data_IF_229178907500
#
_entry.id   IF_229178907500
#
_cell.length_a   1.000
_cell.length_b   1.000
_cell.length_c   1.000
_cell.angle_alpha   90.00
_cell.angle_beta   90.00
_cell.angle_gamma   90.00
#
_symmetry.space_group_name_H-M   'P 1'
#
loop_
_entity.id
_entity.type
_entity.pdbx_description
1 polymer ?
#
# COMPACT_ATOMS: atom_id res chain seq x y z
N UNK A 1 -13.25 -1.02 -18.53
CA UNK A 1 -13.30 0.39 -19.21
C UNK A 1 -11.99 1.02 -19.22
N UNK A 2 -12.03 2.31 -19.62
CA UNK A 2 -11.05 2.99 -19.60
C UNK A 2 -11.30 4.45 -18.81
N UNK A 3 -9.98 5.13 -18.04
CA UNK A 3 -10.05 6.02 -17.14
C UNK A 3 -11.39 6.75 -17.25
N UNK A 4 -11.51 7.47 -18.51
CA UNK A 4 -12.13 8.67 -18.77
C UNK A 4 -13.78 8.31 -18.74
N UNK A 5 -14.10 6.70 -18.35
CA UNK A 5 -15.13 6.62 -18.65
C UNK A 5 -15.65 5.82 -17.28
N UNK A 6 -15.07 6.05 -16.19
CA UNK A 6 -15.33 5.83 -14.74
C UNK A 6 -14.55 7.06 -13.45
N UNK A 7 -13.59 7.60 -14.02
CA UNK A 7 -12.98 8.45 -13.06
C UNK A 7 -13.90 9.86 -12.99
N UNK A 8 -13.95 9.99 -12.11
CA UNK A 8 -14.80 11.59 -11.92
C UNK A 8 -14.23 12.63 -12.04
N UNK A 9 -14.03 13.75 -13.43
CA UNK A 9 -13.71 14.24 -13.80
C UNK A 9 -13.60 15.17 -12.38
N UNK A 10 -13.77 15.60 -11.03
CA UNK A 10 -12.76 16.49 -9.75
C UNK A 10 -11.68 16.33 -9.73
N UNK A 11 -11.17 14.85 -9.90
CA UNK A 11 -9.92 14.11 -9.43
C UNK A 11 -9.13 14.27 -10.89
N UNK A 12 -9.53 14.91 -11.85
CA UNK A 12 -8.50 15.65 -13.00
C UNK A 12 -7.08 16.74 -12.34
N UNK A 13 -6.55 16.17 -12.84
CA UNK A 13 -5.28 17.27 -12.91
C UNK A 13 -4.36 17.71 -14.17
N UNK A 14 -5.30 19.02 -14.83
CA UNK A 14 -4.88 19.77 -16.02
C UNK A 14 -5.38 19.04 -17.22
N UNK A 15 -7.42 18.80 -16.58
CA UNK A 15 -7.90 18.14 -17.75
C UNK A 15 -8.01 16.98 -17.87
N UNK A 16 -6.94 16.17 -17.54
CA UNK A 16 -6.92 14.29 -17.78
C UNK A 16 -6.58 13.79 -16.39
N UNK A 17 -6.93 12.37 -16.45
CA UNK A 17 -6.72 11.54 -15.46
C UNK A 17 -5.16 11.78 -14.84
N UNK A 18 -5.02 12.05 -13.51
CA UNK A 18 -4.14 11.89 -12.55
C UNK A 18 -3.28 10.18 -12.93
N UNK A 19 -2.10 10.57 -12.82
CA UNK A 19 -1.57 9.11 -12.42
C UNK A 19 -1.17 8.70 -11.66
N UNK A 20 0.08 9.73 -11.02
CA UNK A 20 0.56 9.58 -9.88
C UNK A 20 1.19 10.78 -8.84
N UNK A 21 0.32 11.82 -9.24
CA UNK A 21 0.75 12.99 -8.75
C UNK A 21 0.88 12.54 -6.98
N UNK A 22 1.47 12.63 -5.99
CA UNK A 22 1.43 12.67 -4.37
C UNK A 22 1.50 11.52 -4.72
N UNK A 23 1.30 10.40 -4.60
CA UNK A 23 0.82 9.15 -3.98
C UNK A 23 1.11 8.85 -2.72
N UNK A 24 0.14 7.90 -1.72
CA UNK A 24 0.06 7.66 -0.48
C UNK A 24 -0.55 6.65 -0.56
N UNK A 25 0.11 5.76 0.81
CA UNK A 25 -0.33 4.64 0.83
C UNK A 25 -1.89 4.28 1.64
N UNK A 26 -2.02 5.38 2.01
CA UNK A 26 -3.06 5.04 2.49
C UNK A 26 -4.55 5.54 1.46
N UNK A 27 -4.13 6.01 0.29
CA UNK A 27 -5.39 5.84 -0.98
C UNK A 27 -5.91 4.79 -1.58
N UNK A 28 -4.78 3.67 -1.17
CA UNK A 28 -5.21 2.37 -1.68
C UNK A 28 -6.46 1.57 -0.79
N UNK A 29 -7.53 1.17 -2.11
CA UNK A 29 -8.30 0.28 -1.79
C UNK A 29 -8.25 -1.01 -2.79
N UNK A 30 -8.28 -1.99 -1.69
CA UNK A 30 -8.48 -3.50 -2.62
C UNK A 30 -9.81 -3.86 -2.89
N UNK A 31 -10.05 -4.48 -4.15
CA UNK A 31 -11.50 -4.96 -4.27
C UNK A 31 -11.58 -6.33 -4.47
N UNK A 32 -11.50 -7.41 -5.60
CA UNK A 32 -12.10 -8.72 -5.22
C UNK A 32 -10.90 -9.84 -5.29
N UNK A 33 -10.07 -9.16 -5.70
CA UNK A 33 -8.65 -9.70 -5.85
C UNK A 33 -8.39 -10.37 -4.61
N UNK A 34 -7.80 -11.48 -4.71
CA UNK A 34 -7.52 -11.72 -3.19
C UNK A 34 -5.47 -11.34 -3.53
N UNK A 35 -5.34 -10.08 -3.16
CA UNK A 35 -3.84 -9.36 -3.41
C UNK A 35 -3.38 -8.92 -2.56
N UNK A 36 -3.89 -9.12 -1.55
CA UNK A 36 -3.61 -8.00 -0.18
C UNK A 36 -2.21 -8.07 -0.08
N UNK A 37 -1.32 -8.77 0.10
CA UNK A 37 -0.02 -8.63 0.49
C UNK A 37 0.75 -7.91 -0.61
N UNK A 38 0.48 -8.15 -1.60
CA UNK A 38 0.72 -7.01 -2.86
C UNK A 38 0.31 -5.39 -2.65
N UNK A 39 -0.92 -5.08 -2.24
CA UNK A 39 -1.52 -3.96 -1.92
C UNK A 39 -0.72 -3.43 -0.85
N UNK A 40 -0.41 -4.20 0.49
CA UNK A 40 -0.19 -3.85 1.82
C UNK A 40 1.80 -3.84 1.44
N UNK A 41 1.88 -3.84 0.60
CA UNK A 41 3.61 -3.66 0.23
C UNK A 41 3.55 -2.64 -0.63
N UNK A 42 2.67 -2.30 -1.82
CA UNK A 42 2.67 -1.15 -2.49
C UNK A 42 2.36 0.25 -1.67
N UNK A 43 1.71 -0.33 -0.63
CA UNK A 43 1.12 1.09 0.58
C UNK A 43 2.57 1.19 1.20
N UNK A 44 2.95 0.57 2.41
CA UNK A 44 4.12 0.96 2.71
C UNK A 44 5.51 1.48 1.73
N UNK A 45 5.41 0.83 0.47
CA UNK A 45 6.37 1.45 -0.53
C UNK A 45 6.02 3.16 -0.62
N UNK A 46 4.94 3.26 -1.34
CA UNK A 46 3.78 4.83 -1.46
C UNK A 46 4.19 5.67 -0.40
N UNK A 47 3.93 5.18 0.87
CA UNK A 47 4.36 6.28 2.35
C UNK A 47 5.34 5.68 2.22
N UNK A 48 6.74 5.29 2.15
CA UNK A 48 7.68 5.84 2.33
C UNK A 48 8.45 6.68 1.28
N UNK A 49 7.45 6.81 -0.35
CA UNK A 49 7.92 7.96 -1.28
C UNK A 49 7.60 9.36 -0.37
N UNK A 50 6.15 9.43 0.14
CA UNK A 50 5.97 10.19 0.97
C UNK A 50 6.67 10.98 2.41
N UNK A 51 6.99 10.03 3.30
CA UNK A 51 7.87 10.61 4.58
C UNK A 51 9.35 10.71 3.84
N UNK A 52 9.61 10.47 2.64
CA UNK A 52 11.15 10.90 1.85
C UNK A 52 10.99 12.25 1.12
N UNK A 53 9.33 12.67 1.41
CA UNK A 53 9.21 13.87 0.43
C UNK A 53 9.35 14.24 -1.07
N UNK A 54 9.00 12.51 -1.88
CA UNK A 54 9.39 12.57 -3.00
C UNK A 54 11.01 12.49 -3.32
N UNK A 55 11.71 12.72 -2.66
CA UNK A 55 13.21 12.66 -3.53
C UNK A 55 13.89 11.36 -3.03
N UNK A 56 13.18 10.23 -3.11
CA UNK A 56 13.28 8.90 -2.90
C UNK A 56 12.04 7.98 -3.59
N UNK A 57 11.55 7.77 -4.99
CA UNK A 57 10.57 7.44 -5.93
C UNK A 57 10.76 6.28 -5.64
N UNK A 58 10.72 5.39 -5.12
CA UNK A 58 10.40 3.62 -5.51
C UNK A 58 10.00 3.08 -5.86
N UNK A 59 8.35 3.71 -5.86
CA UNK A 59 7.39 3.17 -7.02
C UNK A 59 6.54 4.22 -8.08
N UNK A 60 6.60 5.53 -7.80
CA UNK A 60 6.31 6.55 -8.67
C UNK A 60 7.05 6.18 -10.19
N UNK A 61 8.24 6.40 -9.62
CA UNK A 61 9.65 6.47 -10.90
C UNK A 61 9.44 5.10 -11.31
N UNK A 62 8.25 4.13 -11.04
CA UNK A 62 8.39 2.76 -12.03
C UNK A 62 7.49 2.54 -13.07
N UNK A 63 6.54 3.97 -13.01
CA UNK A 63 5.56 3.82 -14.30
C UNK A 63 6.62 4.66 -15.41
N UNK A 64 5.86 4.70 -16.79
CA UNK A 64 6.43 5.25 -17.69
C UNK A 64 4.76 5.41 -18.51
N UNK A 65 4.56 6.08 -19.32
CA UNK A 65 5.38 7.43 -19.64
C UNK A 65 5.68 8.21 -18.82
N UNK A 66 6.65 9.38 -18.52
CA UNK A 66 7.22 10.09 -17.46
C UNK A 66 7.08 11.78 -18.46
N UNK A 67 6.91 12.79 -17.89
CA UNK A 67 7.19 13.86 -17.91
C UNK A 67 8.92 14.21 -17.73
N UNK A 68 9.72 15.41 -17.99
CA UNK A 68 11.03 15.61 -18.09
C UNK A 68 11.67 15.66 -16.67
N UNK A 69 10.46 15.93 -15.90
CA UNK A 69 10.81 16.25 -14.02
C UNK A 69 10.96 14.60 -13.56
N UNK A 70 10.51 13.60 -14.70
CA UNK A 70 10.32 11.61 -14.26
C UNK A 70 9.07 11.69 -13.41
N UNK A 71 8.00 12.69 -14.01
CA UNK A 71 6.70 12.06 -13.32
C UNK A 71 6.27 11.03 -14.12
N UNK A 72 5.38 10.29 -13.55
CA UNK A 72 4.18 9.73 -14.52
C UNK A 72 3.51 10.55 -15.03
N UNK A 73 2.80 10.35 -15.87
CA UNK A 73 1.73 11.39 -16.73
C UNK A 73 0.35 10.38 -17.58
N UNK A 74 -0.55 10.63 -17.94
CA UNK A 74 -1.72 10.36 -18.32
C UNK A 74 -0.70 10.27 -19.94
N UNK A 75 -1.26 8.79 -20.44
CA UNK A 75 -1.12 8.31 -21.73
C UNK A 75 -2.08 8.40 -22.48
N UNK A 76 -3.09 8.98 -23.46
CA UNK A 76 -4.06 8.86 -24.37
C UNK A 76 -4.10 7.80 -24.75
N UNK A 77 -2.82 7.17 -25.44
CA UNK A 77 -2.80 5.48 -26.11
C UNK A 77 -3.26 4.98 -24.84
N UNK A 78 -3.09 4.88 -23.68
CA UNK A 78 -3.46 3.90 -22.79
C UNK A 78 -2.46 2.70 -22.51
N UNK A 79 -1.45 3.27 -23.48
CA UNK A 79 0.18 2.05 -22.85
C UNK A 79 0.38 2.93 -22.00
N UNK A 80 1.09 2.22 -21.02
CA UNK A 80 2.13 1.72 -19.96
C UNK A 80 2.70 0.70 -19.59
N UNK A 81 3.85 1.05 -19.20
CA UNK A 81 5.29 0.70 -18.36
C UNK A 81 5.34 0.22 -17.33
N UNK A 82 5.46 -0.63 -16.60
CA UNK A 82 5.98 -0.67 -15.66
C UNK A 82 7.05 -1.61 -14.86
N UNK A 83 8.23 -1.28 -14.12
CA UNK A 83 9.58 -2.06 -13.90
C UNK A 83 9.12 -2.53 -12.52
N UNK A 84 9.63 -3.86 -12.75
CA UNK A 84 9.05 -4.71 -11.62
C UNK A 84 10.52 -5.67 -11.72
N UNK A 85 11.29 -6.11 -10.28
CA UNK A 85 12.12 -6.20 -10.17
C UNK A 85 11.63 -7.63 -10.26
N UNK A 86 12.35 -8.86 -10.88
CA UNK A 86 12.15 -10.26 -11.47
C UNK A 86 13.63 -10.99 -11.84
N UNK A 87 13.41 -11.89 -10.94
CA UNK A 87 14.73 -13.03 -11.26
C UNK A 87 16.51 -12.36 -11.00
N UNK A 88 16.33 -11.23 -9.95
CA UNK A 88 17.28 -10.28 -10.41
C UNK A 88 17.50 -9.21 -11.07
N UNK A 89 16.58 -9.07 -11.80
CA UNK A 89 16.49 -7.80 -12.81
C UNK A 89 15.37 -6.67 -12.48
N UNK A 90 15.77 -5.84 -12.87
CA UNK A 90 14.54 -4.86 -13.61
C UNK A 90 13.69 -5.17 -14.69
N UNK A 91 12.69 -5.67 -14.60
CA UNK A 91 12.21 -5.76 -16.35
C UNK A 91 10.67 -4.92 -16.45
N UNK A 92 10.74 -4.44 -17.69
CA UNK A 92 9.62 -3.57 -18.22
C UNK A 92 8.24 -4.53 -18.45
N UNK A 93 7.31 -4.41 -18.19
CA UNK A 93 6.11 -5.39 -18.28
C UNK A 93 5.11 -4.31 -18.88
N UNK A 94 4.69 -4.23 -20.08
CA UNK A 94 3.93 -3.60 -21.01
C UNK A 94 2.07 -3.90 -20.39
N UNK A 95 1.21 -3.11 -20.09
CA UNK A 95 -0.20 -2.68 -19.36
C UNK A 95 -0.67 -1.86 -20.11
N UNK A 96 -2.09 -2.09 -20.66
CA UNK A 96 -3.12 -1.17 -20.82
C UNK A 96 -3.64 -0.93 -19.71
N UNK A 97 -4.41 0.49 -20.13
CA UNK A 97 -5.15 1.46 -18.80
C UNK A 97 -7.28 0.67 -19.23
N UNK A 98 -7.00 -0.61 -19.45
CA UNK A 98 -8.45 -0.82 -19.48
C UNK A 98 -8.68 -2.02 -18.27
N UNK A 99 -9.02 -1.48 -17.15
CA UNK A 99 -9.69 -2.05 -16.04
C UNK A 99 -10.86 -2.78 -16.12
N UNK A 100 -11.05 -4.34 -15.09
CA UNK A 100 -12.03 -4.98 -15.48
C UNK A 100 -13.01 -4.25 -14.10
N UNK A 101 -14.50 -4.83 -14.88
CA UNK A 101 -15.26 -4.33 -13.98
C UNK A 101 -16.45 -5.36 -13.85
N UNK A 102 -17.25 -5.52 -12.51
CA UNK A 102 -18.41 -6.49 -12.38
C UNK A 102 -19.29 -5.84 -13.63
N UNK A 103 -20.56 -7.16 -13.54
CA UNK A 103 -21.57 -6.32 -14.17
C UNK A 103 -22.72 -5.27 -13.65
N UNK A 104 -22.09 -4.83 -12.17
CA UNK A 104 -22.39 -3.54 -11.60
C UNK A 104 -21.73 -2.32 -11.92
N UNK A 105 -20.64 -2.31 -12.71
CA UNK A 105 -19.97 -1.32 -13.40
C UNK A 105 -19.21 -0.81 -12.49
N UNK A 106 -18.43 -1.90 -10.89
CA UNK A 106 -17.81 -1.23 -10.21
C UNK A 106 -16.22 -2.36 -10.36
N UNK A 107 -15.16 -1.47 -10.37
CA UNK A 107 -13.74 -1.95 -10.31
C UNK A 107 -13.92 -2.97 -9.38
N UNK A 108 -13.67 -4.63 -10.20
CA UNK A 108 -12.57 -5.55 -9.53
C UNK A 108 -11.27 -5.17 -9.03
N UNK A 109 -10.73 -4.80 -9.34
CA UNK A 109 -9.39 -4.70 -9.59
C UNK A 109 -8.95 -3.05 -8.10
N UNK A 110 -7.81 -3.32 -7.49
CA UNK A 110 -7.53 -2.13 -6.96
C UNK A 110 -7.46 -0.82 -7.15
N UNK A 111 -7.66 -0.07 -6.68
CA UNK A 111 -7.76 1.46 -7.14
C UNK A 111 -7.42 2.66 -6.11
N UNK A 112 -7.22 3.76 -6.34
CA UNK A 112 -6.76 4.79 -5.73
C UNK A 112 -8.24 5.86 -5.13
N UNK A 113 -8.41 5.66 -3.80
CA UNK A 113 -9.77 6.48 -3.29
C UNK A 113 -9.69 7.83 -3.61
N UNK A 114 -8.52 8.93 -4.15
CA UNK A 114 -8.35 9.59 -5.12
C UNK A 114 -8.37 9.98 -6.69
N UNK A 115 -8.98 8.86 -7.32
CA UNK A 115 -8.95 8.39 -8.70
C UNK A 115 -7.72 8.59 -9.53
N UNK A 116 -6.34 8.18 -8.82
CA UNK A 116 -5.05 8.38 -9.11
C UNK A 116 -4.76 6.99 -9.74
N UNK A 117 -4.29 6.78 -10.92
CA UNK A 117 -3.99 5.53 -11.86
C UNK A 117 -3.23 4.26 -11.37
N UNK A 118 -2.01 4.88 -10.71
CA UNK A 118 -1.01 4.03 -10.22
C UNK A 118 -1.32 3.14 -9.65
N UNK A 119 -1.88 2.48 -9.04
CA UNK A 119 -2.27 1.91 -7.87
C UNK A 119 -2.99 0.41 -8.88
N UNK A 120 -4.26 0.87 -10.32
CA UNK A 120 -4.72 0.09 -10.90
C UNK A 120 -3.59 -0.56 -11.78
N UNK A 121 -2.72 0.57 -12.42
CA UNK A 121 -1.43 0.37 -13.28
C UNK A 121 -0.56 -0.80 -12.62
N UNK A 122 -0.02 -0.39 -11.39
CA UNK A 122 1.04 -1.24 -11.12
C UNK A 122 0.39 -2.81 -10.63
N UNK A 123 -0.79 -2.70 -9.47
CA UNK A 123 -1.55 -4.44 -9.79
C UNK A 123 -1.63 -4.85 -10.83
N UNK A 124 -2.18 -4.67 -12.25
CA UNK A 124 -2.52 -4.83 -13.20
C UNK A 124 -0.99 -5.24 -14.02
N UNK A 125 -0.21 -4.73 -13.75
CA UNK A 125 1.42 -5.07 -14.04
C UNK A 125 1.88 -6.16 -13.21
N UNK A 126 1.51 -6.29 -12.00
CA UNK A 126 2.26 -7.37 -11.33
C UNK A 126 1.67 -8.20 -11.31
N UNK A 127 -0.01 -8.53 -11.59
CA UNK A 127 -1.06 -9.77 -11.73
C UNK A 127 -0.59 -10.28 -13.27
N UNK A 128 -0.29 -9.50 -14.10
CA UNK A 128 0.14 -9.51 -15.78
C UNK A 128 1.23 -10.59 -15.64
N UNK A 129 2.22 -10.55 -14.70
CA UNK A 129 3.94 -11.68 -14.53
C UNK A 129 3.07 -12.55 -13.90
N UNK A 130 1.99 -13.00 -12.98
CA UNK A 130 1.64 -14.12 -12.34
C UNK A 130 0.69 -14.57 -12.89
N UNK A 131 0.41 -14.22 -13.83
CA UNK A 131 -0.65 -14.93 -14.98
C UNK A 131 -2.25 -14.44 -14.94
N UNK A 132 -2.17 -12.99 -14.40
CA UNK A 132 -3.58 -12.12 -14.48
C UNK A 132 -4.54 -12.36 -12.94
N UNK A 133 -5.98 -11.61 -13.57
CA UNK A 133 -6.66 -11.26 -12.43
C UNK A 133 -7.39 -12.44 -11.61
N UNK A 134 -7.11 -13.97 -12.06
CA UNK A 134 -7.11 -15.03 -11.32
C UNK A 134 -6.22 -15.41 -10.24
N UNK A 135 -5.63 -14.38 -9.13
CA UNK A 135 -4.64 -14.34 -8.52
C UNK A 135 -5.22 -15.47 -7.37
N UNK A 136 -4.70 -15.91 -6.89
CA UNK A 136 -4.56 -17.06 -5.55
C UNK A 136 -3.86 -16.17 -4.56
N UNK A 137 -3.31 -15.32 -4.48
CA UNK A 137 -2.51 -14.85 -3.71
C UNK A 137 -0.59 -14.78 -3.51
N UNK A 138 -0.15 -14.24 -2.88
CA UNK A 138 1.28 -14.15 -2.55
C UNK A 138 1.87 -13.88 -1.05
N UNK A 139 3.01 -13.89 -1.10
CA UNK A 139 3.49 -13.04 0.46
C UNK A 139 4.49 -11.79 0.32
N UNK A 140 4.07 -11.07 1.29
CA UNK A 140 4.91 -9.15 1.12
C UNK A 140 6.26 -9.54 1.14
N UNK A 141 7.33 -10.79 1.16
CA UNK A 141 8.58 -10.81 0.99
C UNK A 141 8.96 -10.68 -0.30
N UNK A 142 8.00 -11.58 -1.21
CA UNK A 142 7.98 -11.60 -2.33
C UNK A 142 7.76 -10.10 -3.06
N UNK A 143 6.64 -9.96 -2.87
CA UNK A 143 5.89 -8.78 -3.10
C UNK A 143 6.52 -7.57 -2.85
N UNK A 144 6.88 -7.14 -2.01
CA UNK A 144 8.01 -5.65 -1.66
C UNK A 144 9.51 -5.77 -2.67
N UNK A 145 9.90 -7.66 -2.94
CA UNK A 145 10.84 -7.84 -3.21
C UNK A 145 11.11 -7.65 -4.69
N UNK A 146 9.76 -7.68 -5.36
CA UNK A 146 9.18 -7.73 -7.18
C UNK A 146 9.24 -5.72 -7.02
N UNK A 147 8.56 -5.69 -6.26
CA UNK A 147 7.82 -4.00 -6.17
C UNK A 147 9.06 -3.38 -6.12
N UNK A 148 10.45 -2.98 -5.17
CA UNK A 148 11.67 -2.49 -4.51
C UNK A 148 12.57 -2.81 -5.21
N UNK A 149 12.96 -4.68 -5.36
CA UNK A 149 14.35 -5.07 -5.68
C UNK A 149 15.14 -4.78 -3.94
N UNK A 150 14.43 -4.51 -2.87
CA UNK A 150 15.03 -4.59 -1.52
C UNK A 150 15.30 -6.04 -0.89
N UNK A 151 15.87 -6.48 -0.52
CA UNK A 151 16.14 -7.76 0.16
C UNK A 151 15.31 -8.04 1.29
N UNK A 152 14.00 -9.35 1.32
CA UNK A 152 13.18 -9.44 1.80
C UNK A 152 13.65 -10.12 3.30
N UNK A 153 12.28 -10.12 4.16
CA UNK A 153 13.14 -10.76 5.77
C UNK A 153 12.36 -11.14 6.10
N UNK A 154 11.76 -12.45 7.00
CA UNK A 154 10.40 -12.73 7.25
C UNK A 154 10.66 -13.32 8.63
N UNK A 155 9.90 -12.72 9.53
CA UNK A 155 10.15 -13.06 10.89
C UNK A 155 8.51 -13.71 12.19
N UNK A 156 9.09 -14.21 12.24
CA UNK A 156 8.19 -15.22 13.25
C UNK A 156 7.82 -14.55 14.23
N UNK A 157 7.15 -13.82 14.23
CA UNK A 157 6.74 -13.10 16.50
C UNK A 157 6.56 -14.31 17.43
N UNK A 158 5.87 -15.49 16.76
CA UNK A 158 6.09 -16.40 18.25
C UNK A 158 7.47 -16.97 18.42
N UNK A 159 8.64 -16.60 17.59
CA UNK A 159 9.67 -17.75 17.91
C UNK A 159 10.72 -16.34 18.17
N UNK A 160 10.23 -15.38 17.48
CA UNK A 160 11.17 -13.78 18.02
C UNK A 160 11.37 -13.18 19.22
N UNK A 161 12.89 -13.04 19.68
CA UNK A 161 12.44 -11.71 20.94
C UNK A 161 11.69 -10.89 20.19
N UNK A 162 10.83 -10.22 21.15
CA UNK A 162 9.83 -9.18 20.93
C UNK A 162 10.50 -8.03 20.85
N UNK A 163 11.28 -7.71 22.25
CA UNK A 163 11.87 -6.68 22.81
C UNK A 163 13.23 -6.06 21.51
N UNK A 164 13.83 -7.09 21.69
CA UNK A 164 14.81 -7.19 20.19
C UNK A 164 14.01 -6.34 19.23
N UNK A 165 13.33 -7.57 18.42
CA UNK A 165 12.70 -7.12 17.31
C UNK A 165 11.65 -5.56 17.11
N UNK A 166 11.27 -5.04 18.18
CA UNK A 166 10.84 -4.00 18.29
C UNK A 166 11.96 -2.84 18.23
N UNK A 167 13.24 -2.98 19.02
CA UNK A 167 14.53 -1.95 18.78
C UNK A 167 14.78 -1.85 17.14
N UNK A 168 14.62 -3.35 16.71
CA UNK A 168 15.08 -3.28 15.20
C UNK A 168 14.55 -3.04 14.34
N UNK A 169 12.82 -2.67 13.96
CA UNK A 169 12.08 -2.10 13.33
C UNK A 169 11.97 -0.69 13.87
N UNK A 170 11.94 -0.82 15.28
CA UNK A 170 12.13 1.02 15.42
C UNK A 170 12.96 1.75 14.58
N UNK A 171 14.28 1.17 14.91
CA UNK A 171 15.92 1.53 14.28
C UNK A 171 15.78 1.72 12.77
N UNK A 172 15.47 0.60 12.49
CA UNK A 172 15.04 0.51 10.77
C UNK A 172 14.17 1.47 9.94
N UNK A 173 12.85 1.80 10.80
CA UNK A 173 11.65 2.71 10.58
C UNK A 173 12.35 3.87 10.25
N UNK A 174 13.25 4.41 11.39
CA UNK A 174 13.97 5.62 11.72
C UNK A 174 14.88 6.12 10.90
N UNK A 175 15.67 5.19 10.60
CA UNK A 175 16.81 5.75 9.44
C UNK A 175 16.19 5.76 8.14
N UNK A 176 14.81 5.19 7.85
CA UNK A 176 14.72 4.83 6.80
C UNK A 176 14.90 3.84 5.69
N UNK A 177 15.52 2.27 6.67
CA UNK A 177 15.79 1.25 5.75
C UNK A 177 15.23 0.21 5.58
N UNK A 178 14.13 0.42 6.38
CA UNK A 178 13.11 -0.77 6.07
C UNK A 178 11.82 -0.57 5.88
N UNK A 179 11.13 -0.69 4.80
CA UNK A 179 9.61 -1.36 4.49
C UNK A 179 9.14 -2.91 5.63
N UNK A 180 7.98 -2.04 6.19
CA UNK A 180 7.41 -3.09 7.17
C UNK A 180 6.39 -3.44 6.60
N UNK A 181 5.59 -4.74 6.68
CA UNK A 181 4.08 -5.31 6.87
C UNK A 181 3.87 -6.31 7.37
N UNK A 182 2.86 -6.50 8.16
CA UNK A 182 2.33 -7.59 9.10
C UNK A 182 1.48 -8.51 8.27
N UNK A 183 1.16 -9.62 8.75
CA UNK A 183 0.30 -10.93 8.63
C UNK A 183 -0.45 -11.11 9.86
N UNK A 184 -1.82 -11.67 9.30
CA UNK A 184 -2.11 -12.23 10.38
C UNK A 184 -2.17 -13.47 10.37
N UNK A 185 -2.63 -14.47 11.06
CA UNK A 185 -2.86 -16.11 11.26
C UNK A 185 -4.36 -16.16 11.19
N UNK A 186 -4.82 -17.63 11.94
CA UNK A 186 -5.82 -17.47 11.97
C UNK A 186 -6.53 -16.43 13.43
N UNK A 187 -7.49 -15.82 13.01
CA UNK A 187 -8.03 -14.65 14.42
C UNK A 187 -9.51 -15.36 14.89
N UNK A 188 -9.64 -15.84 15.89
CA UNK A 188 -10.65 -16.71 16.25
C UNK A 188 -12.08 -16.01 16.15
N UNK A 189 -12.24 -14.81 16.22
CA UNK A 189 -13.05 -13.65 16.41
C UNK A 189 -12.91 -11.99 15.91
N UNK A 190 -12.62 -12.40 14.38
CA UNK A 190 -12.52 -11.15 13.33
C UNK A 190 -13.43 -10.14 13.71
N UNK A 191 -14.49 -9.95 13.70
CA UNK A 191 -15.33 -8.92 13.83
C UNK A 191 -15.28 -8.12 15.29
N UNK A 192 -15.39 -8.27 16.31
CA UNK A 192 -14.84 -8.26 18.01
C UNK A 192 -13.43 -7.72 17.43
N UNK A 193 -12.36 -8.17 17.43
CA UNK A 193 -11.22 -8.06 17.42
C UNK A 193 -11.04 -7.12 16.21
N UNK A 194 -11.25 -6.81 14.87
CA UNK A 194 -11.23 -5.74 14.16
C UNK A 194 -10.14 -6.36 13.28
N UNK A 195 -9.97 -7.42 13.41
CA UNK A 195 -8.65 -8.07 12.35
C UNK A 195 -8.92 -9.40 11.30
N UNK A 196 -8.48 -9.27 9.93
CA UNK A 196 -9.16 -10.27 8.81
C UNK A 196 -7.57 -11.43 9.65
N UNK A 197 -8.49 -12.83 9.44
CA UNK A 197 -7.72 -13.84 9.24
C UNK A 197 -6.84 -13.94 7.65
N UNK A 198 -5.56 -14.93 8.15
CA UNK A 198 -4.31 -14.75 6.79
C UNK A 198 -4.59 -13.80 5.83
N UNK A 199 -4.78 -12.76 6.82
CA UNK A 199 -4.60 -11.03 5.86
C UNK A 199 -3.40 -10.31 6.12
N UNK A 200 -2.75 -9.32 5.24
CA UNK A 200 -1.65 -8.91 5.15
C UNK A 200 -1.93 -7.12 5.16
N UNK A 201 -1.16 -6.42 6.32
CA UNK A 201 -1.42 -5.00 6.56
C UNK A 201 -0.02 -4.29 6.82
N UNK A 202 0.29 -3.17 6.21
CA UNK A 202 1.22 -2.50 5.88
C UNK A 202 1.32 -1.83 7.22
N UNK A 203 2.90 -1.32 7.85
CA UNK A 203 3.07 -0.80 8.36
C UNK A 203 3.44 0.72 8.00
N UNK A 204 2.56 1.87 8.41
CA UNK A 204 2.64 2.92 8.15
C UNK A 204 3.87 3.83 8.86
N UNK A 205 3.48 3.99 10.35
CA UNK A 205 4.09 4.44 11.06
C UNK A 205 4.31 3.68 12.36
N UNK A 206 5.25 3.85 13.29
CA UNK A 206 6.01 3.40 14.39
C UNK A 206 6.32 4.28 15.14
N UNK A 207 5.41 4.51 16.15
CA UNK A 207 5.15 5.41 17.53
C UNK A 207 5.91 4.55 18.73
N UNK A 208 6.71 5.34 19.82
CA UNK A 208 6.73 4.77 20.96
C UNK A 208 6.68 6.09 22.01
N UNK A 209 6.32 6.12 23.24
CA UNK A 209 6.24 7.13 23.74
C UNK A 209 6.11 6.69 25.36
N UNK A 210 6.98 6.82 26.49
CA UNK A 210 7.07 6.09 27.40
C UNK A 210 6.36 4.73 27.52
N UNK A 211 5.50 4.36 27.99
CA UNK A 211 5.57 2.69 27.74
C UNK A 211 4.64 2.15 27.03
N UNK A 212 4.13 3.28 25.76
CA UNK A 212 3.25 2.57 24.47
C UNK A 212 4.10 2.66 23.40
N UNK A 213 3.95 1.21 22.95
CA UNK A 213 4.46 0.82 21.84
C UNK A 213 3.52 0.88 20.64
N UNK A 214 3.35 1.67 19.57
CA UNK A 214 2.06 1.54 18.77
C UNK A 214 2.18 1.57 17.68
N UNK A 215 1.71 1.02 16.78
CA UNK A 215 2.21 0.40 14.66
C UNK A 215 0.63 1.77 13.99
N UNK A 216 0.58 2.37 13.52
CA UNK A 216 0.03 2.42 12.56
C UNK A 216 -0.11 1.53 11.35
N UNK A 217 -1.11 1.06 11.14
CA UNK A 217 -1.00 -0.12 9.94
C UNK A 217 -2.72 0.30 8.69
N UNK A 218 -2.20 0.03 8.09
CA UNK A 218 -3.29 -0.06 6.62
C UNK A 218 -3.90 -1.54 6.09
N UNK A 219 -4.84 -1.32 6.22
CA UNK A 219 -5.62 -2.87 5.98
C UNK A 219 -6.03 -1.99 4.23
N UNK A 220 -5.54 -2.85 3.29
CA UNK A 220 -6.04 -2.12 2.13
C UNK A 220 -7.59 -2.75 1.64
N UNK A 221 -8.10 -3.13 2.13
CA UNK A 221 -9.60 -3.23 2.66
C UNK A 221 -10.30 -1.96 2.88
N UNK A 222 -9.76 -0.92 3.89
CA UNK A 222 -10.34 0.26 3.87
C UNK A 222 -11.29 0.23 4.81
N UNK A 223 -12.33 -0.30 5.00
CA UNK A 223 -13.32 -0.35 6.16
C UNK A 223 -13.19 -1.26 7.33
N UNK A 224 -12.48 -1.97 7.52
CA UNK A 224 -12.85 -3.08 8.42
C UNK A 224 -11.16 -2.69 9.44
N UNK A 225 -11.68 -2.27 10.84
CA UNK A 225 -10.51 -1.82 11.37
C UNK A 225 -10.41 -2.56 12.51
N UNK A 226 -9.43 -2.12 13.22
CA UNK A 226 -8.80 -2.80 14.47
C UNK A 226 -10.04 -1.81 16.05
N UNK A 227 -10.66 -2.77 16.29
CA UNK A 227 -11.83 -2.12 17.58
C UNK A 227 -11.07 -2.16 18.94
N UNK A 228 -9.75 -2.77 19.57
CA UNK A 228 -8.86 -2.67 20.62
C UNK A 228 -8.22 -0.74 21.06
N UNK A 229 -7.57 -1.03 21.99
CA UNK A 229 -6.55 -0.11 22.32
C UNK A 229 -6.46 0.73 20.97
N UNK A 230 -6.02 2.12 21.50
CA UNK A 230 -5.51 2.76 20.15
C UNK A 230 -6.64 2.92 18.98
N UNK A 231 -7.61 2.27 18.57
CA UNK A 231 -8.66 2.42 17.69
C UNK A 231 -8.98 3.53 17.45
N UNK A 232 -9.45 3.88 15.97
CA UNK A 232 -10.17 4.83 16.02
C UNK A 232 -11.22 5.65 16.92
N UNK A 233 -11.98 4.73 17.65
CA UNK A 233 -12.92 4.62 18.53
C UNK A 233 -12.92 4.74 20.05
N UNK A 234 -11.57 4.40 20.11
CA UNK A 234 -11.07 4.27 21.96
C UNK A 234 -10.99 5.70 21.95
N UNK A 235 -11.93 6.27 22.83
CA UNK A 235 -11.67 7.49 23.85
C UNK A 235 -11.04 7.37 24.81
N UNK A 236 -10.92 6.30 25.46
CA UNK A 236 -9.91 5.91 26.71
C UNK A 236 -8.70 6.52 26.66
N UNK A 237 -8.04 5.48 25.55
CA UNK A 237 -6.65 5.18 25.73
C UNK A 237 -5.74 6.65 24.78
N UNK A 238 -6.41 7.15 23.83
CA UNK A 238 -6.58 8.26 23.54
C UNK A 238 -6.31 9.85 24.75
N UNK A 239 -5.25 9.62 25.39
CA UNK A 239 -5.57 11.09 26.26
C UNK A 239 -4.56 12.13 25.52
N UNK A 240 -5.25 13.64 25.84
CA UNK A 240 -4.81 14.75 24.83
C UNK A 240 -2.99 14.80 25.11
N UNK A 241 -2.50 14.25 25.87
CA UNK A 241 -1.06 13.89 25.57
C UNK A 241 -0.46 13.68 24.52
N UNK A 242 -0.85 11.87 24.16
CA UNK A 242 -0.96 11.46 23.67
C UNK A 242 -1.31 11.72 21.27
N UNK A 243 -2.33 11.98 21.60
CA UNK A 243 -3.67 12.94 20.46
C UNK A 243 -1.83 13.96 20.31
N UNK A 244 -1.83 14.66 21.29
CA UNK A 244 -0.50 15.77 20.44
C UNK A 244 0.69 15.48 20.21
N UNK A 245 1.21 14.32 20.67
CA UNK A 245 2.16 13.71 20.82
C UNK A 245 2.92 12.99 19.04
N UNK A 246 1.25 12.03 18.90
CA UNK A 246 1.53 11.24 17.51
C UNK A 246 0.42 11.93 16.51
N UNK A 247 0.18 12.88 16.44
CA UNK A 247 -0.46 13.95 15.57
C UNK A 247 -1.49 13.17 14.81
N UNK A 248 -2.68 12.72 16.53
CA UNK A 248 -3.76 11.94 15.97
C UNK A 248 -4.44 12.64 15.13
N UNK A 249 -4.93 13.45 14.69
CA UNK A 249 -5.42 14.45 13.74
C UNK A 249 -5.42 13.68 12.51
N UNK A 250 -4.22 13.35 12.42
CA UNK A 250 -3.36 13.83 10.60
C UNK A 250 -3.87 12.76 10.69
N UNK A 251 -3.78 11.39 11.14
CA UNK A 251 -3.88 9.75 11.21
C UNK A 251 -5.47 9.15 11.30
N UNK A 252 -6.58 10.28 10.93
CA UNK A 252 -8.22 9.73 10.54
C UNK A 252 -8.25 10.09 8.83
#
# INVERSE_FOLDING_TARGET
MRPHEYIDPKFYVNGRPDVATGISGYEIQQRKIGDCSVLSSLAVAAHYELKMKYQRRIISSQIFPKDQLGYPIYNPCGKYIVKLFINGEWRAVEVDDYLPMDSFGNLICAHSNKGKLWVSILEKAYLKIHGGYEFVGSNSSRDLYTLTGWLPEKVDLKSYDQKKLWERIKNGYRSNDCLITIGTGLVPDEENVGLVSNHAYGVLEIFEYKNHKILLVKNPWGHFRWNGKFSTEDTVSWTPELKKIFHYDDLK
#
